data_IF_770906675087
#
_entry.id   IF_770906675087
#
_cell.length_a   1.000
_cell.length_b   1.000
_cell.length_c   1.000
_cell.angle_alpha   90.00
_cell.angle_beta   90.00
_cell.angle_gamma   90.00
#
_symmetry.space_group_name_H-M   'P 1'
#
loop_
_entity.id
_entity.type
_entity.pdbx_description
1 polymer ?
#
# COMPACT_ATOMS: atom_id res chain seq x y z
N UNK A 1 17.45 -14.13 13.24
CA UNK A 1 16.74 -14.82 11.62
C UNK A 1 14.78 -15.33 12.36
N UNK A 2 14.45 -15.84 13.32
CA UNK A 2 12.72 -16.26 13.65
C UNK A 2 12.29 -15.36 13.90
N UNK A 3 13.16 -14.03 14.82
CA UNK A 3 12.04 -13.25 15.26
C UNK A 3 11.75 -12.04 13.84
N UNK A 4 12.56 -11.87 12.96
CA UNK A 4 12.32 -11.07 11.66
C UNK A 4 11.30 -12.01 10.60
N UNK A 5 11.32 -12.82 10.57
CA UNK A 5 10.35 -13.60 9.74
C UNK A 5 8.85 -13.01 10.06
N UNK A 6 8.36 -13.64 11.78
CA UNK A 6 7.71 -13.65 11.93
C UNK A 6 6.82 -11.94 12.49
N UNK A 7 8.12 -11.32 12.61
CA UNK A 7 7.46 -9.74 12.26
C UNK A 7 6.94 -9.46 11.13
N UNK A 8 8.00 -9.57 10.24
CA UNK A 8 7.43 -9.69 8.97
C UNK A 8 6.39 -9.90 8.68
N UNK A 9 6.22 -11.28 8.55
CA UNK A 9 4.45 -12.49 7.83
C UNK A 9 3.52 -11.70 8.78
N UNK A 10 3.72 -11.31 9.83
CA UNK A 10 2.40 -10.06 10.63
C UNK A 10 2.21 -9.09 10.30
N UNK A 11 3.44 -8.29 9.80
CA UNK A 11 2.94 -6.84 8.97
C UNK A 11 2.11 -7.34 7.87
N UNK A 12 2.58 -8.09 6.99
CA UNK A 12 1.71 -8.57 5.79
C UNK A 12 0.83 -9.12 5.86
N UNK A 13 0.19 -9.85 6.83
CA UNK A 13 -0.73 -10.34 6.46
C UNK A 13 -1.90 -9.06 7.47
N UNK A 14 -0.99 -8.23 8.10
CA UNK A 14 -2.29 -6.90 8.36
C UNK A 14 -2.26 -6.30 7.27
N UNK A 15 -1.46 -6.08 6.36
CA UNK A 15 -2.04 -5.16 5.16
C UNK A 15 -2.62 -5.91 4.18
N UNK A 16 -2.56 -7.07 4.17
CA UNK A 16 -3.20 -7.76 3.58
C UNK A 16 -4.44 -8.22 3.68
N UNK A 17 -5.04 -8.32 4.89
CA UNK A 17 -6.09 -7.87 5.85
C UNK A 17 -6.92 -6.66 5.70
N UNK A 18 -6.41 -5.47 5.77
CA UNK A 18 -6.76 -4.43 4.79
C UNK A 18 -6.90 -3.82 3.70
N UNK A 19 -6.68 -4.90 2.61
CA UNK A 19 -6.84 -4.79 1.45
C UNK A 19 -5.72 -4.20 1.05
N UNK A 20 -4.45 -3.43 1.15
CA UNK A 20 -3.41 -2.87 1.06
C UNK A 20 -2.39 -3.76 -0.08
N UNK A 21 -2.34 -4.82 0.92
CA UNK A 21 -1.57 -5.36 0.20
C UNK A 21 -2.31 -7.05 -0.82
N UNK A 22 -2.34 -6.73 -2.17
CA UNK A 22 -3.27 -8.37 -2.99
C UNK A 22 -2.28 -8.72 -4.02
N UNK A 23 -1.39 -8.07 -4.36
CA UNK A 23 -0.67 -8.79 -5.65
C UNK A 23 0.32 -9.68 -4.35
N UNK A 24 -0.29 -11.21 -4.63
CA UNK A 24 1.06 -12.33 -4.38
C UNK A 24 2.31 -12.17 -4.31
N UNK A 25 2.73 -11.78 -6.00
CA UNK A 25 4.22 -11.44 -6.43
C UNK A 25 4.74 -10.73 -5.09
N UNK A 26 4.42 -9.30 -4.97
CA UNK A 26 4.62 -8.25 -3.88
C UNK A 26 4.79 -8.63 -2.66
N UNK A 27 3.50 -9.72 -2.03
CA UNK A 27 3.99 -10.41 -0.50
C UNK A 27 5.15 -10.86 -0.25
N UNK A 28 5.56 -12.09 -1.76
CA UNK A 28 6.39 -12.84 -1.89
C UNK A 28 8.06 -11.70 -2.00
N UNK A 29 8.00 -10.73 -2.62
CA UNK A 29 9.03 -9.60 -2.80
C UNK A 29 9.39 -9.48 -1.08
N UNK A 30 8.55 -8.70 -0.31
CA UNK A 30 8.43 -8.68 1.01
C UNK A 30 9.02 -9.69 2.03
N UNK A 31 8.52 -10.57 1.49
CA UNK A 31 9.10 -11.69 2.59
C UNK A 31 10.52 -12.35 2.05
N UNK A 32 11.15 -11.67 0.85
CA UNK A 32 12.36 -11.94 0.40
C UNK A 32 13.25 -11.41 0.70
N UNK A 33 12.76 -9.54 0.22
CA UNK A 33 13.94 -8.45 0.80
C UNK A 33 13.62 -7.92 2.04
N UNK A 34 15.55 -8.58 2.56
CA UNK A 34 15.22 -7.69 4.49
C UNK A 34 15.93 -6.60 4.33
N UNK A 35 14.67 -5.85 4.62
CA UNK A 35 14.40 -4.51 5.00
C UNK A 35 15.83 -3.97 5.56
N UNK A 36 16.57 -5.21 6.59
CA UNK A 36 16.94 -4.68 7.85
C UNK A 36 18.65 -3.97 7.22
N UNK A 37 18.79 -4.21 5.80
CA UNK A 37 19.91 -4.53 5.18
C UNK A 37 20.13 -3.40 3.95
N UNK A 38 18.54 -3.01 4.40
CA UNK A 38 18.46 -1.17 4.02
C UNK A 38 18.99 0.13 4.83
N UNK A 39 19.01 -0.11 6.01
CA UNK A 39 19.09 0.55 7.24
C UNK A 39 20.31 0.39 7.71
N UNK A 40 21.20 1.70 7.78
CA UNK A 40 22.33 1.70 8.47
C UNK A 40 22.62 1.47 10.09
N UNK A 41 23.03 0.82 10.44
CA UNK A 41 23.19 -0.34 11.54
C UNK A 41 22.56 1.03 12.70
N UNK A 42 23.09 2.32 12.50
CA UNK A 42 22.97 3.38 13.66
C UNK A 42 21.57 3.97 13.51
N UNK A 43 20.72 3.19 12.96
CA UNK A 43 19.62 3.45 12.58
C UNK A 43 18.63 2.58 12.52
N UNK A 44 18.77 1.67 12.84
CA UNK A 44 17.99 0.40 13.10
C UNK A 44 17.82 0.27 14.73
N UNK A 45 16.10 0.71 14.31
CA UNK A 45 15.72 0.23 15.96
C UNK A 45 14.60 -1.25 15.72
N UNK A 46 15.21 -1.94 16.14
CA UNK A 46 14.66 -3.31 15.99
C UNK A 46 13.04 -4.15 16.59
N UNK A 47 12.72 -2.77 17.76
CA UNK A 47 11.42 -2.48 18.27
C UNK A 47 10.23 -2.11 17.15
N UNK A 48 10.51 -1.25 16.35
CA UNK A 48 9.97 -0.70 14.79
C UNK A 48 10.02 -1.01 13.72
N UNK A 49 11.17 -2.00 13.36
CA UNK A 49 11.69 -3.14 12.46
C UNK A 49 9.89 -3.98 12.01
N UNK A 50 10.03 -3.43 10.83
CA UNK A 50 8.56 -4.31 10.37
C UNK A 50 7.71 -3.99 11.02
N UNK A 51 7.40 -2.81 11.39
CA UNK A 51 5.99 -1.68 11.78
C UNK A 51 5.55 -1.13 10.42
N UNK A 52 4.43 -1.04 10.53
CA UNK A 52 4.28 0.03 8.95
C UNK A 52 4.42 1.49 9.30
N UNK A 53 5.51 1.79 9.32
CA UNK A 53 6.04 3.13 9.77
C UNK A 53 7.23 3.52 8.59
N UNK A 54 7.68 4.77 8.26
CA UNK A 54 8.88 4.96 7.79
C UNK A 54 9.91 4.83 8.54
N UNK A 55 10.95 4.34 7.90
CA UNK A 55 12.33 4.12 8.77
C UNK A 55 13.39 5.11 8.46
N UNK A 56 13.81 5.47 9.41
CA UNK A 56 15.16 5.90 9.14
C UNK A 56 16.34 5.61 8.60
N UNK A 57 16.81 6.09 7.38
CA UNK A 57 18.30 5.29 6.66
C UNK A 57 19.35 6.36 6.71
N UNK A 58 18.98 7.58 6.64
CA UNK A 58 19.88 8.72 7.05
C UNK A 58 19.71 9.90 7.33
N UNK A 59 20.60 10.81 8.12
CA UNK A 59 20.52 11.99 8.63
C UNK A 59 21.73 12.61 8.74
N UNK A 60 21.56 14.06 8.15
CA UNK A 60 22.28 15.14 8.49
C UNK A 60 22.23 16.06 9.43
N UNK A 61 20.55 16.46 9.30
CA UNK A 61 20.37 18.02 10.09
C UNK A 61 18.59 17.73 9.77
N UNK A 62 18.07 18.27 10.77
CA UNK A 62 16.68 18.16 10.53
C UNK A 62 15.83 18.69 9.39
N UNK A 63 16.39 19.28 8.33
CA UNK A 63 16.27 19.34 6.85
C UNK A 63 16.51 18.18 5.79
N UNK A 64 17.67 18.03 6.45
CA UNK A 64 18.06 16.73 5.68
C UNK A 64 18.35 15.46 6.42
N UNK A 65 17.38 14.81 6.17
CA UNK A 65 17.00 13.40 6.73
C UNK A 65 16.00 12.92 5.45
N UNK A 66 16.35 11.64 5.57
CA UNK A 66 15.94 10.69 4.43
C UNK A 66 15.00 9.00 4.71
N UNK A 67 13.74 8.78 4.59
CA UNK A 67 13.41 7.51 5.44
C UNK A 67 13.02 6.68 4.38
N UNK A 68 12.71 5.61 4.27
CA UNK A 68 12.22 4.65 4.02
C UNK A 68 10.46 4.93 4.14
N UNK A 69 9.86 4.92 3.03
CA UNK A 69 8.22 4.96 2.93
C UNK A 69 7.75 3.58 3.88
N UNK A 70 6.67 3.93 4.54
CA UNK A 70 5.87 2.93 5.38
C UNK A 70 5.80 1.77 4.37
N UNK A 71 6.05 0.53 4.74
CA UNK A 71 5.54 -0.26 4.41
C UNK A 71 4.23 -0.37 3.37
N UNK A 72 2.64 0.34 4.00
CA UNK A 72 1.67 0.60 3.22
C UNK A 72 2.22 0.93 2.00
N UNK A 73 2.86 2.09 2.44
CA UNK A 73 3.08 3.15 1.08
C UNK A 73 3.99 2.35 -0.42
N UNK A 74 5.31 1.56 0.04
CA UNK A 74 5.25 1.09 -1.00
C UNK A 74 3.99 0.03 -1.19
N UNK A 75 3.45 -0.87 -1.01
CA UNK A 75 2.15 -1.64 -1.22
C UNK A 75 1.27 -0.70 -2.32
N UNK A 76 0.81 0.78 -1.99
CA UNK A 76 0.05 1.61 -2.96
C UNK A 76 1.42 1.72 -3.81
N UNK A 77 2.38 2.34 -3.53
CA UNK A 77 3.09 2.70 -5.10
C UNK A 77 3.69 1.69 -6.26
N UNK A 78 3.62 0.51 -5.27
CA UNK A 78 3.91 -0.92 -6.65
C UNK A 78 3.04 -1.26 -7.09
N UNK A 79 1.48 -1.84 -6.41
CA UNK A 79 0.67 -2.28 -7.10
C UNK A 79 -0.06 -1.10 -7.61
N UNK A 80 0.11 0.15 -7.63
CA UNK A 80 -0.29 0.80 -8.10
C UNK A 80 0.45 1.85 -9.61
N UNK A 81 1.41 0.79 -9.61
CA UNK A 81 2.35 0.78 -11.38
C UNK A 81 1.73 -0.41 -11.77
N UNK A 82 1.25 -1.52 -11.56
CA UNK A 82 0.66 -2.80 -12.25
C UNK A 82 1.53 -2.92 -12.91
N UNK A 83 3.30 -3.47 -12.47
CA UNK A 83 4.54 -3.86 -12.94
C UNK A 83 4.34 -4.93 -13.35
N UNK A 84 4.93 -5.17 -15.38
CA UNK A 84 4.75 -6.43 -15.69
C UNK A 84 5.94 -7.20 -15.94
N UNK A 85 6.60 -8.44 -16.21
CA UNK A 85 7.75 -9.51 -15.73
C UNK A 85 9.02 -8.38 -16.54
N UNK A 86 8.52 -7.59 -17.26
CA UNK A 86 9.52 -6.84 -18.49
C UNK A 86 9.12 -5.37 -18.64
N UNK A 87 8.54 -5.08 -17.99
CA UNK A 87 8.64 -3.29 -17.43
C UNK A 87 10.14 -2.46 -17.39
N UNK A 88 10.19 -1.76 -18.27
CA UNK A 88 11.30 -0.88 -17.85
C UNK A 88 10.82 0.45 -16.94
N UNK A 89 11.59 0.39 -15.90
CA UNK A 89 11.06 1.02 -14.33
C UNK A 89 12.08 2.69 -13.93
N UNK A 90 11.44 3.85 -14.15
CA UNK A 90 12.16 4.67 -13.86
C UNK A 90 11.85 5.31 -12.60
N UNK A 91 12.83 5.12 -11.23
CA UNK A 91 12.26 5.91 -9.91
C UNK A 91 13.06 7.35 -9.65
N UNK A 92 12.31 8.07 -9.28
CA UNK A 92 13.31 9.47 -8.87
C UNK A 92 13.14 9.64 -7.61
N UNK A 93 13.94 9.83 -7.10
CA UNK A 93 14.72 10.01 -5.78
C UNK A 93 14.95 7.91 -5.30
N UNK A 94 16.18 7.99 -4.90
CA UNK A 94 16.44 6.53 -4.92
C UNK A 94 16.37 6.35 -3.35
N UNK A 95 15.89 6.72 -1.92
CA UNK A 95 15.69 6.08 -0.91
C UNK A 95 16.84 5.52 -0.61
N UNK A 96 16.71 4.78 0.42
CA UNK A 96 17.65 3.79 0.30
C UNK A 96 17.64 2.35 -0.58
N UNK A 97 17.05 2.19 -2.05
CA UNK A 97 16.73 1.25 -2.55
C UNK A 97 15.76 0.11 -2.49
N UNK A 98 15.70 0.47 -1.24
CA UNK A 98 14.42 -0.86 -0.83
C UNK A 98 13.41 -1.04 -1.77
N UNK A 99 12.52 -0.08 -2.24
CA UNK A 99 11.67 -0.38 -2.77
C UNK A 99 11.89 -0.52 -4.93
N UNK A 100 13.28 -0.32 -4.92
CA UNK A 100 13.91 -0.69 -6.40
C UNK A 100 13.96 -2.63 -6.11
N UNK A 101 14.39 -2.70 -5.18
CA UNK A 101 14.93 -4.23 -4.30
C UNK A 101 13.60 -4.65 -4.47
N UNK A 102 12.41 -4.54 -4.04
CA UNK A 102 11.24 -5.30 -4.41
C UNK A 102 10.34 -4.90 -5.88
N UNK A 103 10.62 -3.90 -6.49
CA UNK A 103 10.30 -3.66 -7.98
C UNK A 103 10.95 -4.43 -9.10
N UNK A 104 12.02 -4.88 -8.93
CA UNK A 104 13.12 -5.90 -9.06
C UNK A 104 12.72 -7.20 -9.33
N UNK A 105 11.61 -7.56 -7.97
CA UNK A 105 11.20 -9.06 -8.01
C UNK A 105 9.95 -8.90 -8.47
N UNK A 106 8.86 -7.66 -8.79
CA UNK A 106 7.94 -8.11 -9.62
C UNK A 106 8.19 -8.02 -11.26
N UNK A 107 9.48 -6.88 -11.67
CA UNK A 107 10.14 -6.66 -13.10
C UNK A 107 11.76 -7.04 -13.39
N UNK A 108 11.46 -8.79 -13.09
CA UNK A 108 13.34 -9.63 -13.41
C UNK A 108 13.76 -9.13 -14.38
N UNK A 109 12.83 -8.84 -15.51
CA UNK A 109 12.90 -8.98 -17.07
C UNK A 109 13.53 -7.36 -17.88
N UNK A 110 13.02 -6.55 -16.71
CA UNK A 110 12.58 -5.21 -17.06
C UNK A 110 14.29 -4.07 -16.05
N UNK A 111 14.30 -2.99 -17.07
CA UNK A 111 15.38 -2.64 -16.56
C UNK A 111 15.11 -1.64 -15.44
N UNK A 112 15.42 -1.27 -14.41
CA UNK A 112 15.56 -0.38 -13.19
C UNK A 112 16.51 0.92 -13.42
N UNK A 113 16.17 1.93 -13.73
CA UNK A 113 17.37 2.94 -13.45
C UNK A 113 16.68 3.79 -12.16
N UNK A 114 17.32 4.38 -11.38
CA UNK A 114 17.19 5.19 -10.22
C UNK A 114 17.84 6.50 -10.54
N UNK A 115 17.29 7.28 -10.17
CA UNK A 115 17.84 8.93 -10.38
C UNK A 115 17.49 10.00 -8.81
N UNK A 116 18.90 9.80 -8.78
CA UNK A 116 19.36 10.21 -7.26
C UNK A 116 19.60 12.01 -7.65
N UNK A 117 19.49 13.22 -6.36
CA UNK A 117 19.93 14.41 -6.56
C UNK A 117 21.79 14.21 -5.81
N UNK A 118 21.55 13.84 -4.47
CA UNK A 118 22.59 13.50 -3.65
C UNK A 118 23.87 12.29 -3.64
N UNK A 119 24.03 12.66 -3.67
CA UNK A 119 25.63 11.72 -3.93
C UNK A 119 25.69 10.63 -2.99
N UNK A 120 25.43 11.07 -1.28
CA UNK A 120 25.59 10.89 -0.39
C UNK A 120 24.68 9.11 -0.21
N UNK A 121 23.62 9.83 -0.86
CA UNK A 121 22.34 8.80 -0.55
C UNK A 121 22.24 8.01 -1.73
N UNK A 122 22.59 8.32 -3.02
CA UNK A 122 23.14 7.42 -3.98
C UNK A 122 24.36 5.94 -4.01
N UNK A 123 25.50 6.90 -2.86
CA UNK A 123 25.94 5.87 -2.62
C UNK A 123 25.43 4.89 -1.76
N UNK A 124 24.89 5.45 -0.65
CA UNK A 124 24.08 4.39 0.21
C UNK A 124 23.56 2.93 -0.38
N UNK A 125 22.77 3.84 -1.56
CA UNK A 125 22.05 3.01 -2.09
C UNK A 125 22.83 1.69 -2.87
N UNK A 126 23.75 2.27 -3.87
CA UNK A 126 24.37 1.24 -4.30
C UNK A 126 25.08 0.51 -3.38
N UNK A 127 25.61 0.94 -2.14
CA UNK A 127 25.87 -0.32 -1.34
C UNK A 127 24.77 -1.00 -1.03
N UNK A 128 23.60 -0.93 -0.73
CA UNK A 128 22.38 -1.51 -0.50
C UNK A 128 22.02 -2.66 -1.41
N UNK A 129 22.65 -1.92 -2.46
CA UNK A 129 21.38 -2.88 -3.58
C UNK A 129 22.95 -4.24 -4.11
N UNK A 130 24.27 -3.86 -3.94
CA UNK A 130 25.28 -4.73 -3.77
C UNK A 130 25.07 -5.41 -2.84
N UNK A 131 24.88 -5.39 -1.87
CA UNK A 131 24.95 -6.51 -1.01
C UNK A 131 23.99 -7.81 -1.03
N UNK A 132 23.40 -7.49 -2.06
CA UNK A 132 21.98 -8.15 -2.90
C UNK A 132 22.13 -8.78 -3.65
N UNK A 133 23.35 -8.50 -4.62
CA UNK A 133 23.72 -8.93 -5.92
C UNK A 133 22.99 -8.12 -7.40
N UNK A 134 21.91 -7.03 -6.53
CA UNK A 134 21.33 -6.42 -7.45
C UNK A 134 21.98 -5.35 -8.33
N UNK A 135 23.21 -4.82 -8.07
CA UNK A 135 24.21 -3.59 -8.81
C UNK A 135 24.00 -3.60 -10.51
N UNK A 136 23.57 -5.15 -10.69
CA UNK A 136 23.93 -5.99 -12.54
C UNK A 136 22.22 -4.55 -13.07
N UNK A 137 21.12 -5.54 -12.24
CA UNK A 137 19.61 -5.33 -12.79
C UNK A 137 19.36 -4.18 -12.39
N UNK A 138 19.48 -3.12 -11.34
CA UNK A 138 19.12 -1.64 -10.54
C UNK A 138 20.17 -0.56 -10.72
N UNK A 139 20.61 0.24 -11.55
CA UNK A 139 21.30 1.42 -11.98
C UNK A 139 21.17 2.72 -10.85
N UNK A 140 21.54 2.94 -10.53
CA UNK A 140 21.82 4.13 -9.32
C UNK A 140 22.51 5.22 -10.22
N UNK A 141 22.01 6.36 -10.67
CA UNK A 141 22.53 7.44 -11.27
C UNK A 141 22.17 8.60 -10.57
N UNK A 142 23.58 9.56 -10.46
CA UNK A 142 23.38 10.93 -9.71
C UNK A 142 22.99 12.03 -10.83
N UNK A 143 21.77 12.39 -10.82
CA UNK A 143 21.41 13.41 -12.02
C UNK A 143 20.13 14.41 -10.69
N UNK A 144 19.72 15.59 -11.53
CA UNK A 144 18.37 15.87 -11.44
C UNK A 144 17.26 15.09 -11.74
N UNK A 145 16.39 14.20 -10.60
CA UNK A 145 15.32 13.49 -11.32
C UNK A 145 14.65 13.87 -12.28
N UNK A 146 14.27 15.28 -12.04
CA UNK A 146 12.64 15.76 -12.78
C UNK A 146 13.36 15.89 -14.09
N UNK A 147 14.00 15.34 -14.29
CA UNK A 147 14.72 15.43 -16.04
C UNK A 147 14.62 14.46 -16.75
N UNK A 148 14.15 13.20 -16.01
CA UNK A 148 14.11 11.64 -16.21
C UNK A 148 15.66 11.72 -17.11
N UNK A 149 15.26 10.08 -17.88
CA UNK A 149 16.21 10.32 -18.78
C UNK A 149 16.00 10.07 -20.20
N UNK A 150 15.49 10.90 -20.84
CA UNK A 150 15.08 11.03 -22.51
C UNK A 150 15.34 10.35 -23.27
N UNK A 151 17.25 10.03 -23.06
CA UNK A 151 17.90 9.07 -24.02
C UNK A 151 17.66 7.70 -23.76
N UNK A 152 17.12 7.32 -22.79
CA UNK A 152 16.87 5.61 -22.63
C UNK A 152 14.93 5.57 -22.73
N UNK A 153 14.24 6.81 -22.43
CA UNK A 153 12.64 6.74 -22.94
C UNK A 153 12.46 6.02 -24.68
N UNK A 154 11.30 5.27 -24.30
CA UNK A 154 10.31 5.83 -23.45
C UNK A 154 10.11 4.68 -22.19
N UNK A 155 9.46 5.13 -21.17
CA UNK A 155 9.30 4.30 -20.01
C UNK A 155 8.39 3.58 -19.87
N UNK A 156 8.24 2.03 -19.78
CA UNK A 156 6.67 2.00 -19.31
C UNK A 156 6.29 2.30 -18.16
N UNK A 157 7.38 2.34 -16.68
CA UNK A 157 6.84 3.27 -15.43
C UNK A 157 7.40 4.04 -15.26
N UNK A 158 7.30 5.27 -14.68
CA UNK A 158 8.54 5.96 -13.90
C UNK A 158 7.24 6.27 -12.35
N UNK A 159 7.88 5.93 -11.50
CA UNK A 159 7.51 6.18 -10.09
C UNK A 159 8.28 7.65 -9.28
N UNK A 160 7.65 8.19 -8.42
CA UNK A 160 8.47 9.54 -8.44
C UNK A 160 7.96 9.14 -6.57
N UNK A 161 8.99 9.26 -5.79
CA UNK A 161 9.20 8.82 -4.11
C UNK A 161 9.40 10.35 -3.36
N UNK A 162 9.39 11.20 -4.01
CA UNK A 162 9.22 12.28 -3.09
C UNK A 162 8.35 13.45 -3.90
N UNK A 163 7.57 14.20 -2.89
CA UNK A 163 6.80 15.57 -3.15
C UNK A 163 7.31 16.53 -4.59
N UNK A 164 6.31 16.34 -5.87
CA UNK A 164 6.73 17.43 -6.80
C UNK A 164 5.74 18.46 -7.00
N UNK A 165 5.98 19.22 -7.48
CA UNK A 165 4.84 20.38 -8.07
C UNK A 165 4.00 20.02 -9.48
N UNK A 166 3.00 20.53 -9.53
CA UNK A 166 2.36 20.18 -10.27
C UNK A 166 3.10 20.63 -12.02
N UNK A 167 3.20 22.11 -11.65
CA UNK A 167 3.91 22.20 -13.28
C UNK A 167 5.44 20.98 -13.40
N UNK A 168 6.06 20.86 -12.78
CA UNK A 168 7.09 19.52 -13.27
C UNK A 168 6.66 18.31 -13.33
N UNK A 169 6.21 18.03 -14.10
CA UNK A 169 5.87 16.86 -14.48
C UNK A 169 5.43 16.82 -16.19
N UNK A 170 5.83 17.59 -17.08
CA UNK A 170 5.83 17.86 -18.69
C UNK A 170 6.90 16.71 -18.82
N UNK A 171 7.75 17.03 -18.25
CA UNK A 171 9.73 16.66 -19.09
C UNK A 171 9.27 15.01 -18.82
N UNK A 172 8.56 14.34 -17.97
CA UNK A 172 8.61 13.27 -17.36
C UNK A 172 7.19 12.70 -18.33
N UNK A 173 6.08 13.14 -18.70
CA UNK A 173 4.84 12.76 -19.17
C UNK A 173 5.73 12.23 -20.63
N UNK A 174 6.40 13.04 -21.44
CA UNK A 174 7.12 12.69 -22.71
C UNK A 174 7.84 11.80 -22.63
N UNK A 175 8.72 11.12 -21.72
CA UNK A 175 9.34 9.79 -21.47
C UNK A 175 8.72 8.91 -21.08
N UNK A 176 7.20 8.72 -21.11
CA UNK A 176 6.28 7.26 -20.99
C UNK A 176 6.12 7.04 -22.19
N UNK A 177 5.88 5.86 -22.24
CA UNK A 177 5.64 5.01 -23.58
C UNK A 177 4.22 5.44 -23.93
N UNK A 178 3.89 5.66 -25.10
CA UNK A 178 2.49 6.34 -25.52
C UNK A 178 1.34 5.39 -25.59
N UNK A 179 2.05 3.97 -25.19
CA UNK A 179 0.82 2.56 -25.58
C UNK A 179 -0.02 2.39 -24.47
N UNK A 180 1.48 2.44 -23.48
CA UNK A 180 0.80 1.96 -21.90
C UNK A 180 1.64 3.03 -20.81
N UNK A 181 2.11 3.65 -20.81
CA UNK A 181 3.16 4.11 -19.83
C UNK A 181 2.44 4.70 -18.94
N UNK A 182 2.95 4.49 -17.71
CA UNK A 182 2.14 4.54 -16.38
C UNK A 182 3.47 5.77 -15.40
N UNK A 183 2.81 6.62 -15.42
CA UNK A 183 3.42 7.94 -14.27
C UNK A 183 2.69 7.41 -13.03
N UNK A 184 3.32 7.32 -11.66
CA UNK A 184 2.83 7.21 -10.31
C UNK A 184 3.76 8.18 -9.29
N UNK A 185 3.31 9.55 -9.07
CA UNK A 185 4.02 10.56 -8.02
C UNK A 185 3.09 11.08 -7.18
N UNK A 186 3.26 11.85 -5.88
CA UNK A 186 2.91 12.62 -4.92
C UNK A 186 3.12 13.97 -5.70
N UNK A 187 2.02 14.43 -6.01
CA UNK A 187 1.74 15.45 -6.87
C UNK A 187 1.04 16.90 -6.26
N UNK A 188 1.35 17.79 -5.69
CA UNK A 188 1.03 19.27 -4.78
C UNK A 188 1.67 19.70 -4.00
N UNK A 189 1.91 20.95 -3.16
CA UNK A 189 2.11 21.76 -2.47
C UNK A 189 3.02 21.34 -1.22
N UNK A 190 3.70 21.70 -0.55
CA UNK A 190 5.02 20.81 0.60
C UNK A 190 4.13 20.10 1.64
N UNK A 191 2.83 20.47 1.99
CA UNK A 191 2.10 20.24 3.10
C UNK A 191 1.62 19.03 2.63
N UNK A 192 0.61 18.80 1.99
CA UNK A 192 -0.08 17.71 1.58
C UNK A 192 -0.35 17.25 -0.03
N UNK A 193 0.22 16.14 -0.42
CA UNK A 193 0.06 15.62 -1.97
C UNK A 193 -1.08 15.37 -1.96
N UNK A 194 -1.15 15.00 -3.01
CA UNK A 194 -2.38 14.01 -4.03
C UNK A 194 -1.53 13.05 -4.37
N UNK A 195 -1.37 11.83 -4.50
CA UNK A 195 -0.62 10.76 -5.10
C UNK A 195 -1.19 10.62 -6.27
N UNK A 196 -0.93 10.47 -7.34
CA UNK A 196 -2.13 10.43 -8.54
C UNK A 196 -0.92 9.70 -9.99
N UNK A 197 -2.06 9.12 -10.54
CA UNK A 197 -1.67 8.28 -11.77
C UNK A 197 -1.63 8.68 -12.83
N UNK A 198 -0.69 8.69 -13.88
CA UNK A 198 -1.16 9.64 -15.19
C UNK A 198 -0.56 8.41 -16.07
N UNK A 199 -1.79 7.72 -17.10
CA UNK A 199 -1.45 6.68 -18.03
C UNK A 199 -1.21 7.68 -19.32
N UNK A 200 -0.32 6.95 -20.13
CA UNK A 200 -0.42 7.44 -21.75
C UNK A 200 -1.27 6.21 -21.93
N UNK A 201 -1.89 6.64 -22.95
CA UNK A 201 -2.83 6.09 -23.96
C UNK A 201 -2.66 6.40 -25.04
N UNK A 202 -2.24 6.00 -27.07
CA UNK A 202 -2.73 6.54 -27.75
C UNK A 202 -2.04 7.85 -27.75
N UNK A 203 -1.01 7.97 -27.18
CA UNK A 203 -0.28 9.65 -26.87
C UNK A 203 -1.16 10.24 -26.12
N UNK A 204 -1.78 10.12 -25.52
CA UNK A 204 -3.23 11.22 -24.75
C UNK A 204 -3.06 10.51 -23.19
N UNK A 205 -2.81 11.34 -22.76
CA UNK A 205 -2.57 11.21 -21.20
C UNK A 205 -4.11 11.29 -19.96
N UNK A 206 -4.31 10.58 -19.17
CA UNK A 206 -5.14 9.88 -18.32
C UNK A 206 -4.46 10.09 -16.56
N UNK A 207 -5.43 11.11 -16.38
CA UNK A 207 -5.25 11.14 -14.78
C UNK A 207 -6.11 10.60 -13.56
N UNK A 208 -5.59 10.08 -12.59
CA UNK A 208 -6.66 9.67 -11.70
C UNK A 208 -6.08 9.86 -10.00
N UNK A 209 -6.91 10.65 -9.35
CA UNK A 209 -6.20 11.16 -8.16
C UNK A 209 -6.34 10.52 -6.51
N UNK A 210 -5.33 9.45 -6.04
CA UNK A 210 -6.07 8.34 -5.67
C UNK A 210 -5.85 8.82 -3.91
N UNK A 211 -5.13 9.08 -2.90
CA UNK A 211 -5.36 9.36 -1.81
C UNK A 211 -4.45 11.09 -1.48
N UNK A 212 -4.63 11.37 -0.05
CA UNK A 212 -3.68 12.29 0.67
C UNK A 212 -2.40 11.60 0.76
N UNK A 213 -1.50 12.05 0.50
CA UNK A 213 -0.27 11.45 1.23
C UNK A 213 1.08 12.75 1.84
N UNK A 214 1.76 12.58 2.80
CA UNK A 214 2.76 13.50 2.66
C UNK A 214 4.17 12.47 2.56
N UNK A 215 4.65 13.28 1.51
CA UNK A 215 6.58 13.35 1.44
C UNK A 215 6.82 14.34 1.42
N UNK A 216 7.93 14.21 1.71
CA UNK A 216 9.26 15.00 1.75
C UNK A 216 9.34 15.71 0.04
N UNK A 217 9.67 16.50 0.02
CA UNK A 217 9.80 17.77 -1.30
C UNK A 217 10.98 16.41 -1.96
N UNK A 218 11.36 16.52 -3.48
CA UNK A 218 12.27 15.36 -4.16
C UNK A 218 12.97 16.29 -4.86
N UNK A 219 14.22 15.71 -4.34
CA UNK A 219 15.69 16.49 -4.24
C UNK A 219 16.06 16.83 -6.00
N UNK A 220 16.14 17.99 -6.04
CA UNK A 220 16.13 18.59 -7.37
C UNK A 220 17.86 18.58 -7.97
N UNK A 221 18.48 19.14 -6.57
CA UNK A 221 19.80 20.20 -6.40
C UNK A 221 20.72 18.83 -6.38
N UNK A 222 21.39 18.59 -7.55
CA UNK A 222 22.75 17.89 -7.43
C UNK A 222 24.02 18.13 -6.37
N UNK A 223 23.66 17.49 -5.67
CA UNK A 223 25.05 17.83 -4.26
C UNK A 223 25.85 16.39 -4.66
N UNK A 224 27.34 16.83 -5.01
CA UNK A 224 28.06 16.00 -4.59
C UNK A 224 29.05 15.98 -3.86
N UNK A 225 29.34 14.79 -3.49
CA UNK A 225 30.26 14.74 -2.17
C UNK A 225 31.72 15.63 -2.13
N UNK A 226 31.65 16.42 -0.87
CA UNK A 226 33.38 17.32 -0.73
C UNK A 226 34.22 15.78 -1.41
N UNK A 227 34.15 15.08 -1.49
CA UNK A 227 35.29 14.04 -1.57
C UNK A 227 35.62 14.08 -3.28
N UNK A 228 34.60 13.62 -3.64
CA UNK A 228 34.15 13.98 -5.29
C UNK A 228 34.82 15.14 -5.55
N UNK A 229 34.27 16.34 -5.42
CA UNK A 229 34.76 17.77 -4.72
C UNK A 229 37.02 17.76 -5.16
N UNK A 230 37.22 16.95 -4.06
CA UNK A 230 38.68 16.84 -3.44
C UNK A 230 39.46 15.82 -4.70
N UNK A 231 38.92 15.08 -5.16
CA UNK A 231 39.03 13.99 -6.41
C UNK A 231 39.49 14.34 -7.39
N UNK A 232 38.43 15.73 -8.29
CA UNK A 232 38.46 15.90 -9.26
C UNK A 232 39.30 17.29 -9.47
N UNK A 233 39.20 17.73 -8.20
CA UNK A 233 40.29 19.27 -8.01
C UNK A 233 41.91 19.10 -8.01
N UNK A 234 42.43 17.42 -7.88
CA UNK A 234 43.46 16.94 -7.84
C UNK A 234 43.93 16.18 -9.26
N UNK A 235 42.89 15.94 -9.94
CA UNK A 235 42.83 15.54 -11.18
C UNK A 235 42.87 16.33 -12.37
N UNK A 236 42.23 17.50 -11.87
CA UNK A 236 42.04 18.33 -13.43
C UNK A 236 42.99 19.60 -13.36
N UNK A 237 43.69 20.05 -12.41
CA UNK A 237 44.52 21.24 -12.24
C UNK A 237 44.04 22.48 -12.50
N UNK A 238 42.65 22.54 -12.72
CA UNK A 238 41.95 23.67 -13.32
C UNK A 238 40.61 24.27 -12.26
N UNK A 239 40.52 25.32 -12.04
CA UNK A 239 39.35 25.72 -11.35
C UNK A 239 38.22 26.02 -12.24
N UNK A 240 37.73 24.94 -11.72
CA UNK A 240 36.02 24.46 -12.42
C UNK A 240 35.24 25.80 -12.53
N UNK A 241 34.98 26.12 -13.12
CA UNK A 241 34.11 27.74 -13.36
C UNK A 241 32.60 27.03 -13.25
N UNK A 242 31.81 26.90 -12.11
CA UNK A 242 30.27 26.25 -12.04
C UNK A 242 29.95 27.87 -12.84
N UNK A 243 29.24 27.88 -14.06
CA UNK A 243 28.43 28.78 -14.54
C UNK A 243 26.73 28.43 -14.07
N UNK A 244 26.32 29.53 -12.81
CA UNK A 244 25.57 29.28 -12.41
C UNK A 244 24.47 30.26 -13.23
N UNK A 245 23.25 29.25 -13.70
CA UNK A 245 22.38 29.76 -13.94
C UNK A 245 21.20 29.30 -13.76
N UNK A 246 20.77 30.16 -12.68
CA UNK A 246 19.42 30.22 -12.08
C UNK A 246 18.42 30.46 -12.98
N UNK A 247 17.44 30.15 -13.40
CA UNK A 247 16.07 30.56 -13.88
C UNK A 247 15.92 30.65 -15.69
N UNK A 248 16.42 29.40 -15.78
CA UNK A 248 16.25 28.83 -17.58
C UNK A 248 15.64 27.27 -17.33
N UNK A 249 14.53 26.99 -17.01
CA UNK A 249 13.76 26.32 -17.49
C UNK A 249 12.23 26.84 -17.71
N UNK A 250 12.11 27.52 -18.41
CA UNK A 250 10.81 28.29 -19.26
C UNK A 250 11.27 27.95 -20.70
N UNK A 251 11.35 26.94 -21.16
CA UNK A 251 11.31 26.41 -22.26
C UNK A 251 9.76 25.64 -22.54
N UNK A 252 8.94 26.59 -23.67
CA UNK A 252 7.39 25.82 -24.40
C UNK A 252 7.06 24.85 -23.76
N UNK A 253 6.32 24.79 -23.01
CA UNK A 253 5.39 23.79 -22.91
C UNK A 253 4.27 24.07 -23.36
N UNK A 254 4.46 22.99 -24.61
CA UNK A 254 3.46 22.33 -25.10
C UNK A 254 2.26 21.93 -24.38
N UNK A 255 0.78 22.48 -24.33
CA UNK A 255 -0.14 22.44 -23.15
C UNK A 255 -0.18 20.74 -23.26
N UNK A 256 0.05 20.00 -23.10
CA UNK A 256 -0.19 18.78 -22.42
C UNK A 256 -1.03 18.52 -21.52
N UNK A 257 -2.22 18.42 -21.63
CA UNK A 257 -3.25 17.97 -21.45
C UNK A 257 -4.01 16.96 -20.38
N UNK A 258 -4.04 16.89 -19.07
CA UNK A 258 -3.78 15.17 -18.39
C UNK A 258 -5.29 15.23 -18.51
N UNK A 259 -6.22 14.74 -18.97
CA UNK A 259 -7.79 14.47 -18.63
C UNK A 259 -7.95 13.47 -17.39
N UNK A 260 -8.37 14.25 -16.51
CA UNK A 260 -8.68 13.40 -15.28
C UNK A 260 -9.69 13.18 -14.67
N UNK A 261 -10.25 11.99 -14.74
CA UNK A 261 -11.40 11.86 -14.28
C UNK A 261 -11.45 10.51 -12.49
N UNK A 262 -12.82 10.74 -12.55
CA UNK A 262 -12.48 9.68 -11.08
C UNK A 262 -13.15 8.42 -11.73
N UNK A 263 -13.38 8.17 -12.87
CA UNK A 263 -13.52 6.82 -13.44
C UNK A 263 -13.53 6.32 -14.86
N UNK A 264 -12.40 6.70 -15.54
CA UNK A 264 -12.01 6.71 -17.10
C UNK A 264 -10.87 5.19 -16.87
N UNK A 265 -10.32 5.62 -15.96
CA UNK A 265 -9.19 4.21 -15.39
C UNK A 265 -9.77 2.78 -15.44
N UNK A 266 -11.22 2.50 -15.33
CA UNK A 266 -11.98 1.51 -14.67
C UNK A 266 -12.97 1.07 -15.92
N UNK A 267 -12.41 1.43 -17.01
CA UNK A 267 -13.49 1.39 -18.39
C UNK A 267 -12.03 0.98 -19.29
N UNK A 268 -10.39 0.77 -19.18
CA UNK A 268 -9.85 0.65 -19.96
C UNK A 268 -9.14 -0.75 -19.40
N UNK A 269 -9.64 -1.69 -20.10
CA UNK A 269 -9.54 -3.19 -19.84
C UNK A 269 -7.97 -3.48 -19.05
N UNK A 270 -7.50 -3.44 -17.78
CA UNK A 270 -6.70 -4.44 -17.13
C UNK A 270 -7.72 -5.58 -17.47
N UNK A 271 -7.17 -6.46 -18.32
CA UNK A 271 -7.27 -8.04 -19.09
C UNK A 271 -8.65 -8.19 -17.80
N UNK A 272 -9.59 -8.37 -18.32
CA UNK A 272 -10.65 -9.11 -17.47
C UNK A 272 -9.96 -10.54 -16.90
N UNK A 273 -9.06 -10.64 -16.03
CA UNK A 273 -8.67 -12.18 -15.94
C UNK A 273 -10.36 -12.71 -15.39
N UNK A 274 -10.46 -13.40 -16.37
CA UNK A 274 -11.86 -14.01 -16.30
C UNK A 274 -12.01 -14.76 -14.81
N UNK A 275 -13.31 -14.10 -14.64
CA UNK A 275 -13.81 -14.74 -13.01
C UNK A 275 -14.06 -16.09 -12.91
N UNK A 276 -12.92 -16.89 -12.92
CA UNK A 276 -12.95 -18.33 -13.08
C UNK A 276 -13.52 -18.82 -12.00
N UNK A 277 -14.88 -19.82 -12.81
CA UNK A 277 -15.71 -19.96 -11.72
C UNK A 277 -14.86 -20.36 -10.06
N UNK A 278 -13.72 -20.80 -10.52
CA UNK A 278 -12.54 -20.69 -9.10
C UNK A 278 -12.61 -19.82 -8.24
N UNK A 279 -12.52 -18.38 -8.91
CA UNK A 279 -12.31 -17.30 -7.75
C UNK A 279 -13.77 -16.80 -6.89
N UNK A 280 -15.24 -17.21 -7.88
CA UNK A 280 -15.99 -16.78 -7.83
C UNK A 280 -16.44 -18.22 -6.36
N UNK A 281 -15.87 -19.20 -6.28
CA UNK A 281 -15.90 -20.13 -5.32
C UNK A 281 -15.08 -19.92 -4.54
N UNK A 282 -13.95 -19.45 -4.34
CA UNK A 282 -13.49 -19.20 -3.35
C UNK A 282 -14.06 -17.91 -2.25
N UNK A 283 -14.81 -16.74 -2.89
CA UNK A 283 -15.77 -15.45 -2.73
C UNK A 283 -16.67 -16.68 -1.93
N UNK A 284 -17.33 -17.70 -2.55
CA UNK A 284 -18.47 -18.43 -2.12
C UNK A 284 -17.95 -19.07 -0.56
N UNK A 285 -16.60 -20.10 -0.66
CA UNK A 285 -16.05 -20.65 0.60
C UNK A 285 -15.70 -19.35 1.94
N UNK A 286 -14.69 -18.31 1.35
CA UNK A 286 -14.57 -17.12 2.25
C UNK A 286 -15.94 -16.95 3.17
N UNK A 287 -17.15 -16.34 2.50
CA UNK A 287 -18.04 -16.21 2.99
C UNK A 287 -18.81 -17.17 4.08
N UNK A 288 -18.71 -17.97 3.58
CA UNK A 288 -19.12 -19.66 4.68
C UNK A 288 -18.60 -19.75 5.35
N UNK A 289 -17.16 -19.35 5.35
CA UNK A 289 -16.26 -19.74 6.81
C UNK A 289 -16.78 -18.54 7.74
N UNK A 290 -16.60 -17.19 7.34
CA UNK A 290 -17.74 -16.23 8.35
C UNK A 290 -18.70 -16.58 8.77
N UNK A 291 -19.73 -17.18 8.03
CA UNK A 291 -21.29 -17.66 8.33
C UNK A 291 -20.80 -18.79 9.47
N UNK A 292 -20.10 -19.56 9.52
CA UNK A 292 -19.56 -20.68 9.92
C UNK A 292 -19.26 -20.58 11.19
N UNK A 293 -18.38 -19.20 11.64
CA UNK A 293 -17.99 -18.79 13.16
C UNK A 293 -18.83 -17.66 13.64
N UNK A 294 -20.19 -17.14 13.06
CA UNK A 294 -21.15 -16.13 12.91
C UNK A 294 -22.00 -17.67 13.91
N UNK A 295 -21.87 -18.90 13.43
CA UNK A 295 -23.34 -19.51 13.48
C UNK A 295 -21.95 -20.67 15.08
N UNK A 296 -21.44 -20.34 15.10
CA UNK A 296 -20.25 -21.11 16.34
C UNK A 296 -20.50 -20.06 17.34
N UNK A 297 -20.51 -18.85 17.54
CA UNK A 297 -20.64 -17.98 18.24
C UNK A 297 -21.69 -17.70 18.95
N UNK A 298 -23.09 -18.05 17.84
CA UNK A 298 -24.51 -18.03 18.49
C UNK A 298 -24.95 -19.29 18.75
N UNK A 299 -24.08 -20.35 19.03
CA UNK A 299 -24.00 -21.74 19.49
C UNK A 299 -23.88 -21.52 20.97
N UNK A 300 -22.52 -21.09 20.83
CA UNK A 300 -21.92 -21.00 22.19
C UNK A 300 -22.78 -19.75 23.20
N UNK A 301 -23.47 -18.76 22.88
CA UNK A 301 -24.74 -17.97 23.24
C UNK A 301 -25.51 -19.15 24.00
N UNK A 302 -25.61 -20.05 23.58
CA UNK A 302 -26.66 -20.42 23.93
C UNK A 302 -26.58 -21.64 25.36
N UNK A 303 -25.54 -22.00 25.69
CA UNK A 303 -24.89 -22.67 26.47
C UNK A 303 -24.00 -21.42 27.71
N UNK A 304 -24.24 -19.77 27.68
CA UNK A 304 -23.19 -19.36 28.49
C UNK A 304 -24.01 -18.54 29.69
N UNK A 305 -24.24 -18.65 30.80
CA UNK A 305 -24.47 -18.37 31.79
C UNK A 305 -24.34 -17.31 32.13
N UNK A 306 -22.72 -16.49 32.07
CA UNK A 306 -21.95 -15.37 32.10
C UNK A 306 -21.84 -14.51 31.18
N UNK A 307 -23.00 -13.26 31.74
CA UNK A 307 -23.42 -12.06 31.06
C UNK A 307 -22.06 -11.67 30.30
N UNK A 308 -21.02 -11.35 30.55
CA UNK A 308 -19.53 -10.61 30.67
C UNK A 308 -19.18 -11.72 29.13
N UNK A 309 -19.36 -13.17 29.41
CA UNK A 309 -19.32 -13.66 28.37
C UNK A 309 -19.94 -13.23 27.13
N UNK A 310 -20.99 -12.88 27.04
CA UNK A 310 -22.28 -13.35 26.64
C UNK A 310 -21.60 -11.73 25.77
N UNK A 311 -21.19 -10.73 26.30
CA UNK A 311 -21.04 -9.19 25.40
C UNK A 311 -19.83 -9.37 24.65
N UNK A 312 -18.88 -10.64 25.20
CA UNK A 312 -17.76 -10.44 24.20
C UNK A 312 -18.19 -11.37 22.84
N UNK A 313 -19.16 -12.31 23.25
CA UNK A 313 -19.56 -13.03 22.27
C UNK A 313 -20.26 -12.05 20.95
N UNK A 314 -21.27 -11.39 21.49
CA UNK A 314 -21.34 -10.22 20.45
C UNK A 314 -20.10 -9.45 20.14
N UNK A 315 -19.67 -8.88 20.62
CA UNK A 315 -18.51 -8.37 19.52
C UNK A 315 -17.39 -9.13 18.85
N UNK A 316 -17.29 -9.89 18.90
CA UNK A 316 -16.55 -11.22 18.12
C UNK A 316 -17.87 -11.16 17.15
N UNK A 317 -19.33 -11.38 16.80
CA UNK A 317 -20.46 -11.46 16.11
C UNK A 317 -20.65 -10.23 15.17
N UNK A 318 -20.41 -9.50 15.92
CA UNK A 318 -20.33 -7.78 15.09
C UNK A 318 -19.07 -7.68 14.25
N UNK A 319 -17.70 -8.30 14.66
CA UNK A 319 -16.76 -8.29 13.98
C UNK A 319 -16.83 -8.91 12.67
N UNK A 320 -17.48 -10.04 12.62
CA UNK A 320 -17.43 -11.31 11.88
C UNK A 320 -18.67 -11.00 10.57
N UNK A 321 -19.87 -9.39 11.32
CA UNK A 321 -20.71 -9.04 10.27
C UNK A 321 -20.07 -7.61 9.54
N UNK A 322 -19.30 -7.21 10.02
CA UNK A 322 -18.39 -6.42 9.18
C UNK A 322 -17.20 -6.87 8.24
N UNK A 323 -17.11 -8.06 8.33
CA UNK A 323 -16.22 -8.99 7.57
C UNK A 323 -16.98 -9.50 6.31
N UNK A 324 -18.57 -9.83 6.69
CA UNK A 324 -19.52 -10.08 5.96
C UNK A 324 -20.42 -9.02 4.52
N UNK A 325 -19.94 -7.89 5.31
CA UNK A 325 -20.22 -6.74 4.73
C UNK A 325 -19.41 -6.44 3.16
N UNK A 326 -18.34 -6.96 3.05
CA UNK A 326 -17.71 -6.76 2.22
C UNK A 326 -18.14 -8.04 0.76
N UNK A 327 -18.46 -9.09 1.18
CA UNK A 327 -19.55 -9.87 0.10
C UNK A 327 -20.93 -9.65 -0.04
N UNK A 328 -21.25 -8.77 0.66
CA UNK A 328 -22.45 -8.03 0.28
C UNK A 328 -23.49 -8.26 -1.02
N UNK A 329 -22.22 -7.27 -1.57
CA UNK A 329 -23.49 -6.56 -2.80
C UNK A 329 -22.63 -7.44 -4.07
N UNK A 330 -21.28 -9.02 -3.85
CA UNK A 330 -21.14 -9.73 -4.77
C UNK A 330 -21.82 -10.99 -4.57
N UNK A 331 -22.13 -11.34 -3.30
CA UNK A 331 -23.09 -12.64 -2.94
C UNK A 331 -24.31 -12.71 -2.62
N UNK A 332 -24.92 -11.40 -2.52
CA UNK A 332 -26.51 -11.35 -2.24
C UNK A 332 -26.94 -11.65 -0.68
N UNK A 333 -25.72 -11.53 0.21
CA UNK A 333 -26.25 -11.68 1.58
C UNK A 333 -27.03 -11.10 2.23
N UNK A 334 -27.67 -11.68 3.25
CA UNK A 334 -28.86 -11.24 3.93
C UNK A 334 -28.26 -10.20 5.41
N UNK A 335 -26.85 -9.54 5.19
CA UNK A 335 -25.92 -8.92 6.35
C UNK A 335 -27.35 -8.00 7.17
N UNK A 336 -28.11 -7.03 7.01
CA UNK A 336 -28.54 -6.23 6.81
C UNK A 336 -29.54 -7.00 8.33
N UNK A 337 -29.99 -8.02 7.73
CA UNK A 337 -31.12 -8.52 8.88
C UNK A 337 -30.43 -9.80 9.80
N UNK A 338 -28.90 -10.06 9.36
CA UNK A 338 -28.22 -10.75 10.33
C UNK A 338 -27.87 -9.46 11.58
N UNK A 339 -27.23 -8.36 11.51
CA UNK A 339 -27.05 -7.54 12.18
C UNK A 339 -28.30 -6.88 13.14
N UNK A 340 -29.29 -7.20 12.45
CA UNK A 340 -31.01 -6.52 13.00
C UNK A 340 -30.62 -7.56 14.29
N UNK A 341 -30.54 -8.89 14.12
CA UNK A 341 -31.05 -10.27 15.03
C UNK A 341 -30.06 -10.16 15.81
N UNK A 342 -28.09 -9.90 15.91
CA UNK A 342 -27.36 -10.10 16.75
C UNK A 342 -27.56 -8.71 17.85
N UNK A 343 -28.57 -7.71 17.11
CA UNK A 343 -28.68 -5.95 17.67
C UNK A 343 -29.97 -6.64 19.00
N UNK A 344 -30.63 -6.90 18.71
CA UNK A 344 -31.52 -7.49 19.28
C UNK A 344 -31.35 -8.66 20.40
N UNK A 345 -30.44 -9.38 20.15
CA UNK A 345 -29.45 -10.13 21.44
C UNK A 345 -28.83 -9.19 22.16
N UNK A 346 -28.45 -8.58 21.85
CA UNK A 346 -27.28 -6.92 22.73
C UNK A 346 -28.44 -6.57 23.18
N UNK A 347 -29.36 -5.77 23.08
CA UNK A 347 -31.08 -5.29 23.48
C UNK A 347 -31.05 -6.01 25.10
N UNK A 348 -31.13 -7.74 24.43
CA UNK A 348 -31.24 -8.48 25.68
C UNK A 348 -30.59 -9.01 26.75
N UNK A 349 -29.06 -8.75 26.46
CA UNK A 349 -28.22 -9.15 26.98
C UNK A 349 -28.18 -8.00 27.80
N UNK A 350 -28.37 -6.66 27.72
CA UNK A 350 -28.18 -5.54 28.42
C UNK A 350 -29.30 -5.71 29.23
N UNK A 351 -30.82 -6.11 28.91
CA UNK A 351 -31.96 -6.13 30.06
C UNK A 351 -31.29 -7.24 30.97
N UNK A 352 -30.78 -8.21 30.57
CA UNK A 352 -30.54 -9.55 31.04
C UNK A 352 -29.72 -8.81 32.69
N UNK A 353 -28.43 -8.03 31.92
CA UNK A 353 -27.36 -7.44 32.90
C UNK A 353 -28.25 -6.71 34.29
N UNK A 354 -29.12 -5.91 33.77
CA UNK A 354 -30.10 -5.26 34.03
C UNK A 354 -30.82 -5.70 35.72
N UNK A 355 -31.71 -6.91 35.26
CA UNK A 355 -32.08 -7.63 36.08
C UNK A 355 -31.45 -8.37 36.93
N UNK A 356 -30.41 -8.29 36.36
CA UNK A 356 -29.09 -9.34 37.84
C UNK A 356 -29.38 -8.59 38.93
N UNK A 357 -29.64 -7.14 39.48
CA UNK A 357 -29.97 -6.37 40.34
C UNK A 357 -31.16 -6.37 41.26
N UNK A 358 -32.08 -7.54 40.77
CA UNK A 358 -33.59 -7.22 40.75
C UNK A 358 -34.07 -8.62 40.90
N UNK A 359 -35.05 -8.91 42.53
CA UNK A 359 -35.26 -10.14 42.70
C UNK A 359 -36.55 -10.43 41.61
N UNK A 360 -36.90 -9.81 39.95
CA UNK A 360 -37.86 -10.71 39.71
C UNK A 360 -37.33 -11.30 38.96
N UNK A 361 -37.53 -12.42 38.84
CA UNK A 361 -37.21 -13.83 38.60
C UNK A 361 -38.28 -14.33 37.27
N UNK A 362 -39.43 -13.65 37.70
CA UNK A 362 -40.27 -13.86 36.37
C UNK A 362 -39.85 -13.03 35.00
N UNK A 363 -39.52 -12.22 35.07
CA UNK A 363 -39.07 -11.27 34.55
C UNK A 363 -38.14 -11.36 33.21
N UNK A 364 -36.75 -12.03 34.72
CA UNK A 364 -35.50 -12.35 33.92
C UNK A 364 -35.59 -13.85 33.26
N UNK A 365 -36.65 -14.98 33.18
CA UNK A 365 -36.93 -15.74 32.82
C UNK A 365 -37.47 -15.22 31.45
N UNK A 366 -38.68 -14.57 31.14
CA UNK A 366 -39.42 -14.00 30.29
C UNK A 366 -38.07 -13.25 28.86
N UNK A 367 -36.77 -12.48 29.59
CA UNK A 367 -35.98 -11.91 28.84
C UNK A 367 -35.22 -12.87 28.11
N UNK A 368 -35.06 -14.31 29.00
CA UNK A 368 -33.87 -14.65 28.74
C UNK A 368 -34.50 -15.78 27.12
N UNK A 369 -35.89 -16.17 27.55
CA UNK A 369 -36.66 -16.96 26.26
C UNK A 369 -36.63 -16.10 25.38
N UNK A 370 -36.75 -14.55 25.06
CA UNK A 370 -36.14 -13.87 24.02
C UNK A 370 -35.78 -13.46 23.19
N UNK A 371 -34.50 -13.54 23.96
CA UNK A 371 -33.17 -13.53 23.72
C UNK A 371 -32.56 -15.09 23.17
N UNK A 372 -32.97 -16.20 23.50
CA UNK A 372 -33.16 -17.67 22.94
C UNK A 372 -33.75 -17.74 21.34
N UNK A 373 -34.61 -16.83 21.47
CA UNK A 373 -35.90 -16.55 20.19
C UNK A 373 -35.16 -16.37 19.36
N UNK A 374 -34.26 -15.30 19.21
CA UNK A 374 -33.61 -14.20 18.72
C UNK A 374 -32.52 -14.88 18.02
N UNK A 375 -31.52 -15.55 19.18
CA UNK A 375 -30.23 -16.55 18.45
C UNK A 375 -31.32 -17.91 17.66
N UNK A 376 -32.01 -18.19 17.91
CA UNK A 376 -32.45 -19.17 16.99
C UNK A 376 -33.09 -19.17 15.60
N UNK A 377 -33.61 -17.46 15.53
CA UNK A 377 -33.82 -16.85 14.46
C UNK A 377 -32.78 -16.62 13.67
N UNK A 378 -31.29 -16.11 14.39
CA UNK A 378 -30.19 -16.01 13.51
C UNK A 378 -29.42 -17.46 13.00
N UNK A 379 -29.74 -18.72 13.91
CA UNK A 379 -29.03 -19.75 13.30
C UNK A 379 -30.09 -20.29 12.15
N UNK A 380 -30.81 -20.23 12.49
CA UNK A 380 -31.77 -20.60 10.49
C UNK A 380 -31.41 -19.70 10.07
N UNK A 381 -31.09 -18.52 10.15
CA UNK A 381 -31.17 -17.17 8.73
C UNK A 381 -29.54 -17.93 8.49
N UNK A 382 -28.32 -18.09 9.48
CA UNK A 382 -27.00 -18.33 9.23
C UNK A 382 -27.50 -19.82 7.81
N UNK A 383 -27.69 -20.78 8.28
CA UNK A 383 -27.73 -21.95 7.53
C UNK A 383 -28.21 -21.67 6.25
N UNK A 384 -29.58 -21.48 6.15
CA UNK A 384 -30.12 -21.02 4.75
C UNK A 384 -29.43 -19.99 4.00
N UNK A 385 -28.18 -19.13 4.57
CA UNK A 385 -27.31 -18.26 3.62
C UNK A 385 -26.27 -19.35 3.78
N UNK A 386 -25.56 -19.99 4.46
CA UNK A 386 -24.41 -21.22 3.74
C UNK A 386 -25.31 -22.16 2.90
N UNK A 387 -26.69 -22.95 3.20
CA UNK A 387 -26.93 -23.84 2.19
C UNK A 387 -27.10 -23.18 0.77
N UNK A 388 -27.33 -21.92 0.83
CA UNK A 388 -27.05 -21.09 -0.61
C UNK A 388 -26.04 -20.76 -1.43
N UNK A 389 -24.79 -21.29 -0.78
CA UNK A 389 -23.76 -20.29 -0.80
C UNK A 389 -22.86 -21.53 -1.44
N UNK A 390 -23.19 -23.05 -1.12
CA UNK A 390 -23.03 -24.00 -1.09
C UNK A 390 -23.64 -24.46 -2.52
#
# INVERSE_FOLDING_TARGET
MKDYYDKKKRLLESLTAKNLLQDKRLYQAFMEVPLEEFIPRKYIDTVKLYKDIPNLFYYQDPQNYRTISAPHMITIMLQGLALKKDDDLLILGAKSGYISALAHKLAPKGEIIILEANSEIATITRENLEKLDLDKNVSVIVKNPLEGMPDLSPWQKILVTGAIRQNRIHPLLKQLDPNEGVLYAPIGEELVQTYTQILRVDGNFYGKRQLKVRFTPLMTRVELDNIQLAADVEESGKPIEIKHNPEKVDEALEDIKVKYASNIIDEIDMEEQPKTKELELKLREEAIQFLRELLDHARCFKTEDEISTCFDLIEYMDGEIESLKTFKKDLGLKVKKIKSIVNNIRSYNILRKDLDKSDNMEKKHEIINKQMNEINTLEELIHSEIERLQ
#
